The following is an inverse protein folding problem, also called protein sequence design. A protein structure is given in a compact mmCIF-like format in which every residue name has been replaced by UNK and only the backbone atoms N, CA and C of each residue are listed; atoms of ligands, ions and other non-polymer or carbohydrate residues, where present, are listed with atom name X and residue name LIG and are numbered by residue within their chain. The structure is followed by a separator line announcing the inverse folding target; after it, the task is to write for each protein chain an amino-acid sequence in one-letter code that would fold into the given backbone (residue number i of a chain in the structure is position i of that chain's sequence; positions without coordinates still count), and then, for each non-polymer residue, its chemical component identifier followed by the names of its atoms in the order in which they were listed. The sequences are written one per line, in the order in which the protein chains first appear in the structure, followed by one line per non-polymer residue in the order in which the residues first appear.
data_IF_910065159845
#
_entry.id   IF_910065159845
#
_cell.length_a   1.000
_cell.length_b   1.000
_cell.length_c   1.000
_cell.angle_alpha   90.00
_cell.angle_beta   90.00
_cell.angle_gamma   90.00
#
_symmetry.space_group_name_H-M   'P 1'
#
loop_
_entity.id
_entity.type
_entity.pdbx_description
1 polymer ?
#
# COMPACT_ATOMS: atom_id res chain seq x y z
N UNK A 1 -25.03 51.32 38.71
CA UNK A 1 -25.85 50.21 39.56
C UNK A 1 -25.79 49.04 38.60
N UNK A 2 -24.52 48.02 38.38
CA UNK A 2 -24.26 46.95 38.07
C UNK A 2 -25.02 45.60 38.40
N UNK A 3 -26.29 45.60 37.54
CA UNK A 3 -26.79 44.01 37.77
C UNK A 3 -26.13 42.94 37.77
N UNK A 4 -25.72 42.08 38.63
CA UNK A 4 -25.55 41.14 38.39
C UNK A 4 -26.30 40.00 38.36
N UNK A 5 -26.20 39.26 37.00
CA UNK A 5 -27.09 38.31 36.77
C UNK A 5 -26.42 36.92 36.75
N UNK A 6 -26.96 36.24 38.19
CA UNK A 6 -26.57 35.06 38.39
C UNK A 6 -26.68 34.18 37.41
N UNK A 7 -25.72 33.24 37.28
CA UNK A 7 -26.48 32.13 35.93
C UNK A 7 -26.55 31.12 36.70
N UNK A 8 -28.04 30.91 36.78
CA UNK A 8 -29.20 29.96 37.09
C UNK A 8 -29.18 28.17 36.52
N UNK A 9 -27.49 28.08 36.78
CA UNK A 9 -26.83 26.29 35.94
C UNK A 9 -27.19 25.35 37.45
N UNK A 10 -27.89 24.75 38.02
CA UNK A 10 -28.40 23.73 38.71
C UNK A 10 -26.72 23.17 38.86
N UNK A 11 -26.41 22.47 39.91
CA UNK A 11 -25.30 21.62 39.60
C UNK A 11 -25.00 20.16 39.14
N UNK A 12 -26.61 19.99 39.10
CA UNK A 12 -27.05 18.53 38.48
C UNK A 12 -26.44 18.85 37.02
N UNK A 13 -27.41 19.88 36.53
CA UNK A 13 -27.47 20.01 34.92
C UNK A 13 -25.88 19.81 34.68
N UNK A 14 -24.71 20.95 34.94
CA UNK A 14 -23.50 21.05 34.95
C UNK A 14 -22.86 19.89 34.76
N UNK A 15 -23.25 18.87 35.76
CA UNK A 15 -22.82 16.91 35.84
C UNK A 15 -22.95 16.44 34.82
N UNK A 16 -24.33 16.48 34.15
CA UNK A 16 -24.77 15.99 33.36
C UNK A 16 -24.32 16.11 31.89
N UNK A 17 -23.91 17.66 31.91
CA UNK A 17 -23.18 18.51 30.67
C UNK A 17 -21.85 17.44 30.51
N UNK A 18 -21.25 17.41 31.72
CA UNK A 18 -19.33 17.19 32.06
C UNK A 18 -19.59 15.68 31.71
N UNK A 19 -20.54 15.08 32.10
CA UNK A 19 -20.53 13.82 31.90
C UNK A 19 -21.04 13.07 30.48
N UNK A 20 -22.16 13.58 29.50
CA UNK A 20 -22.23 13.60 28.57
C UNK A 20 -21.01 14.42 27.15
N UNK A 21 -20.07 15.57 27.83
CA UNK A 21 -19.05 15.69 27.20
C UNK A 21 -17.91 14.94 26.93
N UNK A 22 -17.31 14.33 28.36
CA UNK A 22 -16.62 13.40 28.47
C UNK A 22 -17.14 11.97 27.59
N UNK A 23 -18.44 11.51 27.53
CA UNK A 23 -18.74 10.58 27.04
C UNK A 23 -18.66 10.39 25.19
N UNK A 24 -18.84 11.52 24.95
CA UNK A 24 -19.00 11.98 23.62
C UNK A 24 -17.07 12.19 23.19
N UNK A 25 -16.36 12.80 24.35
CA UNK A 25 -15.00 12.39 23.77
C UNK A 25 -14.39 11.39 23.89
N UNK A 26 -14.75 10.50 25.23
CA UNK A 26 -14.29 8.95 25.03
C UNK A 26 -14.65 8.51 23.66
N UNK A 27 -16.10 8.34 23.23
CA UNK A 27 -16.15 7.39 21.70
C UNK A 27 -15.62 8.47 20.49
N UNK A 28 -15.74 9.53 20.42
CA UNK A 28 -14.52 10.24 19.44
C UNK A 28 -13.02 9.53 20.01
N UNK A 29 -12.35 9.47 20.75
CA UNK A 29 -11.59 8.77 21.01
C UNK A 29 -11.53 7.46 20.54
N UNK A 30 -11.95 6.99 21.09
CA UNK A 30 -12.43 5.10 21.13
C UNK A 30 -12.56 4.76 19.23
N UNK A 31 -13.60 5.60 18.22
CA UNK A 31 -13.57 5.47 17.16
C UNK A 31 -12.19 6.27 16.72
N UNK A 32 -11.60 7.41 16.98
CA UNK A 32 -9.93 7.72 16.25
C UNK A 32 -8.63 6.51 16.33
N UNK A 33 -8.77 5.38 17.57
CA UNK A 33 -8.09 5.09 18.15
C UNK A 33 -7.75 3.84 16.96
N UNK A 34 -9.55 3.30 16.61
CA UNK A 34 -10.22 2.44 16.11
C UNK A 34 -9.68 2.73 14.52
N UNK A 35 -10.06 4.03 13.98
CA UNK A 35 -9.82 4.00 12.42
C UNK A 35 -8.50 3.83 12.05
N UNK A 36 -8.57 3.35 10.54
CA UNK A 36 -7.64 2.65 10.12
C UNK A 36 -6.44 4.19 9.39
N UNK A 37 -7.13 5.34 9.32
CA UNK A 37 -6.09 6.11 9.32
C UNK A 37 -5.56 6.94 10.19
N UNK A 38 -6.08 6.69 11.20
CA UNK A 38 -4.97 7.05 12.71
C UNK A 38 -4.18 5.88 12.43
N UNK A 39 -4.58 4.77 13.00
CA UNK A 39 -3.58 3.68 12.53
C UNK A 39 -1.99 4.21 12.19
N UNK A 40 -2.23 4.47 10.55
CA UNK A 40 -1.74 5.08 9.58
C UNK A 40 -0.83 6.05 9.94
N UNK A 41 -1.27 6.67 10.34
CA UNK A 41 -0.46 8.01 10.90
C UNK A 41 -0.03 8.09 11.90
N UNK A 42 -0.21 7.40 12.85
CA UNK A 42 0.59 6.71 14.19
C UNK A 42 2.18 6.07 13.36
N UNK A 43 1.93 5.08 12.44
CA UNK A 43 2.93 4.09 12.40
C UNK A 43 3.91 5.16 11.30
N UNK A 44 3.69 5.80 10.26
CA UNK A 44 3.83 7.22 9.71
C UNK A 44 4.83 7.74 10.68
N UNK A 45 4.66 8.27 11.90
CA UNK A 45 5.35 9.58 12.73
C UNK A 45 6.00 8.27 13.65
N UNK A 46 5.52 7.40 14.23
CA UNK A 46 7.11 5.92 14.75
C UNK A 46 8.16 6.13 13.72
N UNK A 47 7.98 5.49 12.05
CA UNK A 47 8.98 5.32 11.29
C UNK A 47 9.42 6.92 10.79
N UNK A 48 9.07 7.65 10.68
CA UNK A 48 9.58 8.87 10.81
C UNK A 48 10.61 9.24 11.50
N UNK A 49 10.35 9.08 12.79
CA UNK A 49 11.10 9.35 14.43
C UNK A 49 12.24 8.26 14.09
N UNK A 50 12.68 7.61 13.95
CA UNK A 50 13.49 6.58 13.70
C UNK A 50 13.87 6.68 12.44
N UNK A 51 13.41 6.90 11.09
CA UNK A 51 14.26 7.29 10.29
C UNK A 51 14.83 8.81 10.92
N UNK A 52 14.78 9.81 11.41
CA UNK A 52 14.82 11.18 12.07
C UNK A 52 16.46 10.80 12.75
N UNK A 53 15.80 10.00 13.79
CA UNK A 53 17.11 9.93 14.59
C UNK A 53 18.13 9.38 14.28
N UNK A 54 18.10 8.05 13.40
CA UNK A 54 18.88 7.38 12.75
C UNK A 54 20.29 7.96 11.81
N UNK A 55 19.46 8.58 10.63
CA UNK A 55 20.06 9.88 9.91
C UNK A 55 20.69 11.03 10.18
N UNK A 56 20.20 11.24 12.00
CA UNK A 56 21.17 12.80 12.48
C UNK A 56 22.50 12.07 13.00
N UNK A 57 22.50 10.80 12.87
CA UNK A 57 24.00 10.01 13.51
C UNK A 57 24.80 9.23 11.84
N UNK A 58 24.07 9.73 10.79
CA UNK A 58 24.85 9.18 9.37
C UNK A 58 25.81 10.06 9.32
N UNK A 59 27.00 9.67 8.60
CA UNK A 59 28.19 10.35 8.28
C UNK A 59 27.44 10.46 6.49
N UNK A 60 27.03 9.90 6.34
CA UNK A 60 26.14 10.08 4.89
C UNK A 60 25.07 9.79 4.83
N UNK A 61 24.83 10.65 3.43
CA UNK A 61 23.13 10.32 3.14
C UNK A 61 23.16 9.56 1.69
N UNK A 62 24.57 9.36 1.31
CA UNK A 62 24.35 8.72 -0.48
C UNK A 62 24.02 7.81 -0.29
N UNK A 63 23.49 6.65 0.37
CA UNK A 63 22.64 5.50 0.37
C UNK A 63 20.97 5.95 -0.04
N UNK A 64 20.63 6.67 -0.01
CA UNK A 64 19.12 7.53 -0.03
C UNK A 64 18.81 7.61 -1.42
N UNK A 65 20.23 7.67 -2.12
CA UNK A 65 20.16 8.05 -3.58
C UNK A 65 19.42 6.80 -4.37
N UNK A 66 19.63 5.82 -3.70
CA UNK A 66 18.78 4.26 -4.38
C UNK A 66 17.26 4.47 -5.04
N UNK A 67 17.05 5.31 -4.15
CA UNK A 67 15.31 5.72 -4.00
C UNK A 67 15.35 6.54 -5.44
N UNK A 68 16.13 7.13 -6.11
CA UNK A 68 15.73 7.82 -7.38
C UNK A 68 15.32 6.94 -8.65
N UNK A 69 15.49 5.71 -8.17
CA UNK A 69 15.10 4.99 -9.48
C UNK A 69 15.89 5.33 -10.80
N UNK A 70 17.08 5.29 -10.57
CA UNK A 70 18.01 6.18 -11.80
C UNK A 70 18.48 4.44 -12.59
N UNK A 71 17.66 4.08 -13.68
CA UNK A 71 18.25 3.06 -14.39
C UNK A 71 16.97 1.52 -13.87
N UNK A 72 17.17 0.43 -14.93
CA UNK A 72 16.94 -0.91 -13.75
C UNK A 72 16.92 -1.25 -12.78
N UNK A 73 18.22 -0.83 -11.83
CA UNK A 73 18.67 -1.63 -10.82
C UNK A 73 17.70 -1.03 -9.85
N UNK A 74 17.03 -1.88 -8.76
CA UNK A 74 16.39 -1.62 -7.48
C UNK A 74 16.90 -1.57 -6.73
N UNK A 75 16.96 -0.53 -5.47
CA UNK A 75 17.13 -0.09 -4.20
C UNK A 75 17.58 -1.29 -3.49
N UNK A 76 18.53 -1.33 -3.17
CA UNK A 76 18.66 -2.79 -1.67
C UNK A 76 18.08 -2.35 -0.43
N UNK A 77 16.52 -3.04 -0.62
CA UNK A 77 15.87 -3.02 0.36
C UNK A 77 16.00 -3.82 1.60
N UNK A 78 17.34 -4.34 1.48
CA UNK A 78 18.22 -5.26 2.70
C UNK A 78 18.17 -3.83 3.73
N UNK A 79 18.82 -2.68 3.43
CA UNK A 79 19.32 -1.29 3.92
C UNK A 79 17.90 -0.60 4.84
N UNK A 80 18.03 -0.88 6.38
CA UNK A 80 16.95 -0.49 7.17
C UNK A 80 16.55 0.61 7.02
N UNK A 81 17.70 1.60 7.09
CA UNK A 81 17.84 2.71 6.55
C UNK A 81 16.73 3.55 5.45
N UNK A 82 17.33 2.88 4.09
CA UNK A 82 16.66 2.90 3.12
C UNK A 82 15.06 2.54 3.28
N UNK A 83 14.87 1.68 4.05
CA UNK A 83 13.08 1.13 4.24
C UNK A 83 12.66 2.32 5.09
N UNK A 84 13.10 3.08 6.19
CA UNK A 84 12.92 4.14 6.57
C UNK A 84 12.46 5.18 5.72
N UNK A 85 13.16 5.21 5.06
CA UNK A 85 13.48 6.80 3.92
C UNK A 85 12.52 6.70 2.70
N UNK A 86 11.68 5.41 2.20
CA UNK A 86 10.88 4.81 1.55
C UNK A 86 9.73 4.75 2.06
N UNK A 87 9.39 4.77 3.49
CA UNK A 87 8.30 4.36 4.15
C UNK A 87 7.69 6.25 4.20
N UNK A 88 8.72 6.85 4.99
CA UNK A 88 8.68 8.28 5.01
C UNK A 88 8.30 8.92 3.69
N UNK A 89 8.89 8.55 2.64
CA UNK A 89 8.32 9.01 1.01
C UNK A 89 6.72 8.23 1.07
N UNK A 90 6.90 7.39 1.03
CA UNK A 90 5.06 6.97 0.06
C UNK A 90 4.43 5.85 1.03
N UNK A 91 4.65 5.79 2.13
CA UNK A 91 3.10 5.15 3.11
C UNK A 91 2.16 5.52 2.44
N UNK A 92 2.37 7.09 2.97
CA UNK A 92 0.84 7.40 3.20
C UNK A 92 0.21 7.62 1.55
N UNK A 93 1.08 7.78 0.77
CA UNK A 93 0.50 7.86 -0.62
C UNK A 93 -0.03 6.29 -0.85
N UNK A 94 0.43 5.20 -0.71
CA UNK A 94 0.23 4.10 -1.14
C UNK A 94 -1.03 3.71 -0.21
N UNK A 95 -0.86 4.30 1.23
CA UNK A 95 -2.35 3.65 1.74
C UNK A 95 -3.53 4.22 0.69
N UNK A 96 -3.05 5.08 0.65
CA UNK A 96 -4.38 5.75 0.08
C UNK A 96 -5.08 5.42 -1.13
N UNK A 97 -3.43 5.31 -1.98
CA UNK A 97 -4.06 4.43 -3.46
C UNK A 97 -4.33 3.20 -3.16
N UNK A 98 -3.96 2.13 -2.46
CA UNK A 98 -4.79 1.08 -2.24
C UNK A 98 -6.03 1.04 -1.70
N UNK A 99 -6.14 1.62 -0.42
CA UNK A 99 -7.58 1.89 -0.18
C UNK A 99 -8.56 1.91 -2.05
N UNK A 100 -8.30 2.97 -2.55
CA UNK A 100 -9.13 3.42 -3.30
C UNK A 100 -9.25 2.22 -4.41
N UNK A 101 -7.95 1.34 -4.59
CA UNK A 101 -8.07 0.03 -5.59
C UNK A 101 -9.05 -0.46 -4.95
N UNK A 102 -8.98 -0.82 -3.68
CA UNK A 102 -10.19 -2.38 -2.97
C UNK A 102 -11.36 -1.65 -3.18
N UNK A 103 -11.49 -0.36 -2.82
CA UNK A 103 -12.72 0.16 -2.84
C UNK A 103 -13.72 0.02 -4.33
N UNK A 104 -13.10 0.23 -5.76
CA UNK A 104 -13.33 -0.16 -6.69
C UNK A 104 -13.31 -1.26 -6.81
N UNK A 105 -12.72 -2.51 -6.55
CA UNK A 105 -12.77 -4.13 -6.77
C UNK A 105 -14.05 -4.13 -5.86
N UNK A 106 -14.61 -3.52 -4.80
CA UNK A 106 -15.47 -4.00 -3.73
C UNK A 106 -17.00 -3.41 -4.42
N UNK A 107 -16.76 -2.38 -5.03
CA UNK A 107 -17.34 -1.75 -5.92
C UNK A 107 -18.46 -2.80 -7.22
N UNK A 108 -17.22 -3.06 -7.52
CA UNK A 108 -17.87 -4.26 -9.34
C UNK A 108 -18.41 -5.03 -8.45
N UNK A 109 -18.33 -5.65 -7.44
CA UNK A 109 -18.93 -7.36 -6.78
C UNK A 109 -19.24 -7.85 -7.33
N UNK A 110 -17.66 -8.53 -7.99
CA UNK A 110 -17.04 -9.27 -8.98
C UNK A 110 -17.14 -10.89 -8.40
N UNK A 111 -16.62 -10.40 -6.89
CA UNK A 111 -16.54 -12.02 -5.92
C UNK A 111 -17.70 -11.57 -4.71
N UNK A 112 -18.45 -12.65 -5.07
CA UNK A 112 -19.25 -12.84 -3.86
C UNK A 112 -19.48 -13.29 -2.59
N UNK A 113 -17.70 -13.94 -2.58
CA UNK A 113 -17.95 -14.53 -1.46
C UNK A 113 -16.47 -13.68 -0.31
N UNK A 114 -15.83 -14.28 0.34
CA UNK A 114 -14.63 -13.74 1.00
C UNK A 114 -13.43 -13.73 0.49
N UNK A 115 -12.94 -13.00 0.24
CA UNK A 115 -11.92 -12.12 -0.65
C UNK A 115 -10.69 -13.45 0.08
N UNK A 116 -9.85 -14.01 -0.59
CA UNK A 116 -8.78 -14.73 -0.63
C UNK A 116 -7.82 -14.42 -1.13
N UNK A 117 -6.73 -13.56 -0.93
CA UNK A 117 -6.13 -12.71 -1.26
C UNK A 117 -4.25 -13.43 -1.93
N UNK A 118 -3.61 -13.15 -2.57
CA UNK A 118 -2.07 -13.50 -2.79
C UNK A 118 -1.56 -12.59 -3.37
N UNK A 119 -0.89 -11.67 -2.58
CA UNK A 119 0.40 -10.08 -2.95
C UNK A 119 1.08 -10.81 -2.92
N UNK A 120 2.08 -10.40 -4.19
CA UNK A 120 3.19 -11.10 -4.95
C UNK A 120 4.26 -9.77 -5.09
N UNK A 121 5.12 -9.72 -3.98
CA UNK A 121 5.83 -8.52 -3.76
C UNK A 121 5.17 -7.55 -3.02
N UNK A 122 4.71 -7.89 -2.22
CA UNK A 122 4.09 -7.35 -1.28
C UNK A 122 4.55 -6.16 -0.24
N UNK A 123 6.34 -6.17 -0.23
CA UNK A 123 6.93 -5.13 0.44
C UNK A 123 6.43 -5.12 1.91
N UNK A 124 6.60 -4.38 2.65
CA UNK A 124 6.57 -4.46 4.21
C UNK A 124 4.26 -4.25 4.44
N UNK A 125 3.74 -4.58 3.05
CA UNK A 125 2.56 -5.04 3.51
C UNK A 125 1.12 -3.71 3.60
N UNK A 126 1.83 -2.90 2.40
CA UNK A 126 0.91 -1.40 2.14
C UNK A 126 -0.37 -1.83 1.64
N UNK A 127 -0.44 -2.48 0.66
CA UNK A 127 -1.97 -2.95 -0.18
C UNK A 127 -2.68 -3.70 0.98
N UNK A 128 -2.23 -4.74 2.01
CA UNK A 128 -2.61 -4.80 3.45
C UNK A 128 -3.47 -3.41 4.15
N UNK A 129 -2.59 -2.77 4.40
CA UNK A 129 -3.08 -1.84 5.11
C UNK A 129 -4.25 -0.62 4.19
N UNK A 130 -4.28 -1.12 2.65
CA UNK A 130 -5.12 -0.35 1.64
C UNK A 130 -6.66 -0.99 1.94
N UNK A 131 -6.12 -2.61 2.18
CA UNK A 131 -7.23 -3.45 2.02
C UNK A 131 -8.59 -3.15 3.33
N UNK A 132 -8.13 -3.32 4.15
CA UNK A 132 -8.21 -2.88 5.77
C UNK A 132 -8.89 -1.46 5.65
N UNK A 133 -8.33 -0.95 5.18
CA UNK A 133 -9.89 0.82 4.76
C UNK A 133 -10.45 0.76 3.95
N UNK A 134 -10.38 -0.11 2.92
CA UNK A 134 -11.74 -0.20 1.89
C UNK A 134 -12.97 -1.19 2.84
N UNK A 135 -12.43 -1.92 3.45
CA UNK A 135 -13.29 -3.50 4.25
C UNK A 135 -13.63 -2.68 5.35
N UNK A 136 -13.20 -1.36 6.20
CA UNK A 136 -13.54 -0.62 7.62
C UNK A 136 -14.79 -0.77 7.99
N UNK A 137 -15.01 -0.38 7.12
CA UNK A 137 -17.01 -0.25 7.16
C UNK A 137 -17.85 -0.89 6.96
N UNK A 138 -16.82 -2.77 5.73
CA UNK A 138 -17.89 -3.18 5.14
C UNK A 138 -18.14 -4.54 6.34
N UNK A 139 -19.20 -5.51 5.38
CA UNK A 139 -19.20 -6.67 5.98
C UNK A 139 -18.30 -7.46 5.31
N UNK A 140 -17.41 -7.26 4.52
CA UNK A 140 -16.35 -8.53 3.47
C UNK A 140 -15.48 -8.79 4.42
N UNK A 141 -15.55 -10.39 4.40
CA UNK A 141 -14.43 -10.65 5.15
C UNK A 141 -12.69 -11.11 3.72
N UNK A 142 -12.09 -11.26 4.46
CA UNK A 142 -10.81 -11.47 3.46
C UNK A 142 -9.80 -12.33 4.54
N UNK A 143 -8.75 -12.97 3.57
CA UNK A 143 -7.39 -13.68 3.83
C UNK A 143 -6.89 -13.38 2.78
N UNK A 144 -5.69 -12.70 3.70
CA UNK A 144 -4.22 -12.29 2.99
C UNK A 144 -3.62 -13.03 3.18
N UNK A 145 -2.19 -13.05 2.15
CA UNK A 145 -0.91 -14.17 2.25
C UNK A 145 -0.19 -13.25 1.79
N UNK A 146 0.81 -12.75 2.17
CA UNK A 146 1.76 -11.48 1.09
C UNK A 146 3.43 -12.32 0.95
N UNK A 147 3.55 -12.64 -0.27
CA UNK A 147 4.36 -12.87 -0.53
C UNK A 147 5.94 -11.97 -1.40
N UNK A 148 6.97 -12.33 -0.27
CA UNK A 148 8.33 -11.02 -0.43
C UNK A 148 9.59 -11.49 0.17
N UNK A 149 10.70 -11.32 -1.31
CA UNK A 149 12.01 -11.61 -0.77
C UNK A 149 12.35 -11.07 0.50
N UNK A 150 11.95 -9.97 0.46
CA UNK A 150 12.73 -8.91 1.31
C UNK A 150 11.83 -8.96 2.95
N UNK A 151 12.47 -8.75 3.72
CA UNK A 151 12.22 -8.80 5.20
C UNK A 151 12.20 -7.71 5.70
N UNK A 152 10.99 -6.74 5.92
CA UNK A 152 10.80 -5.54 6.09
C UNK A 152 10.77 -5.23 7.61
N UNK A 153 11.57 -4.49 8.29
CA UNK A 153 11.44 -4.05 9.85
C UNK A 153 10.27 -3.97 10.29
N UNK A 154 9.46 -2.97 9.00
CA UNK A 154 7.81 -2.18 9.91
C UNK A 154 6.98 -2.89 9.01
N UNK A 155 7.28 -4.20 8.50
CA UNK A 155 5.93 -5.25 8.23
C UNK A 155 5.21 -5.39 9.46
N UNK A 156 4.01 -4.97 9.23
CA UNK A 156 2.84 -5.36 10.42
C UNK A 156 1.55 -5.82 9.32
N UNK A 157 1.61 -7.54 9.58
CA UNK A 157 0.36 -8.37 8.82
C UNK A 157 -0.51 -8.40 9.79
N UNK A 158 -0.83 -7.74 10.86
CA UNK A 158 -1.74 -7.59 11.55
C UNK A 158 -2.58 -8.98 12.01
N UNK A 159 -1.88 -10.27 12.01
CA UNK A 159 -1.71 -11.43 11.73
C UNK A 159 -2.08 -12.31 10.47
N UNK A 160 -1.96 -11.89 9.49
CA UNK A 160 -2.06 -12.60 8.71
C UNK A 160 -0.92 -13.04 8.08
N UNK A 161 -1.37 -13.97 7.08
CA UNK A 161 0.24 -14.79 6.64
C UNK A 161 0.91 -13.92 5.82
N UNK A 162 2.38 -13.89 6.08
CA UNK A 162 3.58 -13.73 5.26
C UNK A 162 4.50 -14.70 4.81
N UNK A 163 4.89 -14.57 3.65
CA UNK A 163 6.13 -15.61 3.05
C UNK A 163 6.97 -14.71 2.75
N UNK A 164 7.98 -15.22 3.45
CA UNK A 164 9.16 -14.65 3.49
C UNK A 164 10.78 -15.50 2.43
N UNK A 165 10.23 -15.39 0.66
CA UNK A 165 10.58 -16.18 0.15
C UNK A 165 10.81 -15.49 -1.38
N UNK A 166 12.27 -15.75 -2.05
CA UNK A 166 11.80 -15.66 -3.70
C UNK A 166 11.06 -16.77 -4.14
N UNK A 167 10.46 -16.01 -5.74
CA UNK A 167 9.92 -16.42 -6.32
C UNK A 167 10.04 -18.19 -6.89
N UNK A 168 11.53 -17.87 -7.39
CA UNK A 168 12.39 -19.04 -7.46
C UNK A 168 12.17 -20.42 -7.00
N UNK A 169 12.20 -20.11 -5.95
CA UNK A 169 11.78 -21.20 -4.38
C UNK A 169 11.01 -21.57 -4.41
N UNK A 170 10.05 -21.21 -4.72
CA UNK A 170 8.50 -21.62 -4.37
C UNK A 170 7.50 -22.61 -6.09
N UNK A 171 7.78 -23.82 -6.26
CA UNK A 171 7.36 -24.43 -7.41
C UNK A 171 6.27 -24.33 -7.14
N UNK A 172 5.10 -24.60 -6.20
CA UNK A 172 3.40 -24.41 -6.22
C UNK A 172 3.20 -23.62 -5.23
N UNK A 173 1.60 -22.96 -5.42
CA UNK A 173 1.14 -22.24 -4.46
C UNK A 173 0.47 -23.05 -3.88
N UNK A 174 0.48 -23.28 -2.38
CA UNK A 174 0.09 -24.45 -1.36
C UNK A 174 -1.61 -24.27 -1.44
N UNK A 175 -1.95 -23.24 -1.24
CA UNK A 175 -3.53 -23.23 -1.11
C UNK A 175 -3.85 -23.00 -2.66
N UNK A 176 -5.15 -23.74 -2.83
CA UNK A 176 -5.43 -22.98 -4.31
C UNK A 176 -6.96 -22.90 -4.14
N UNK A 177 -7.63 -21.59 -3.31
CA UNK A 177 -8.48 -21.31 -3.26
C UNK A 177 -8.51 -19.46 -3.00
N UNK A 178 -7.16 -19.19 -3.76
CA UNK A 178 -6.91 -17.60 -3.81
C UNK A 178 -7.75 -17.03 -4.87
N UNK A 179 -8.49 -15.99 -4.97
CA UNK A 179 -10.13 -15.61 -6.25
C UNK A 179 -9.25 -14.31 -6.02
N UNK A 180 -8.11 -13.58 -5.58
CA UNK A 180 -7.33 -12.10 -6.00
C UNK A 180 -6.27 -12.91 -6.19
N UNK A 181 -5.24 -12.43 -6.95
CA UNK A 181 -3.95 -12.08 -7.20
C UNK A 181 -3.45 -10.77 -7.33
N UNK A 182 -2.63 -10.12 -6.78
CA UNK A 182 -2.52 -8.55 -6.44
C UNK A 182 -1.25 -8.48 -6.83
N UNK A 183 -0.33 -7.23 -7.84
CA UNK A 183 0.86 -6.98 -8.12
C UNK A 183 0.84 -5.72 -7.34
N UNK A 184 1.37 -5.16 -6.18
CA UNK A 184 1.44 -4.00 -5.40
C UNK A 184 2.58 -2.80 -5.88
N UNK A 185 2.70 -2.90 -7.11
CA UNK A 185 3.74 -2.11 -8.30
C UNK A 185 4.91 -2.89 -7.99
N UNK A 186 5.08 -4.14 -8.19
CA UNK A 186 5.83 -5.47 -8.40
C UNK A 186 6.17 -6.18 -9.58
N UNK A 187 4.96 -5.83 -10.51
CA UNK A 187 5.02 -7.06 -11.61
C UNK A 187 6.16 -6.42 -12.31
N UNK A 188 6.45 -5.38 -12.82
CA UNK A 188 7.34 -4.17 -13.30
C UNK A 188 8.75 -4.56 -13.03
N UNK A 189 8.54 -5.11 -11.58
CA UNK A 189 10.23 -5.20 -11.12
C UNK A 189 11.16 -6.30 -11.35
N UNK A 190 10.55 -7.42 -11.12
CA UNK A 190 10.94 -8.51 -11.54
C UNK A 190 11.33 -8.47 -12.71
N UNK A 191 13.23 -9.48 -12.86
CA UNK A 191 14.00 -9.24 -13.77
C UNK A 191 13.27 -10.45 -14.86
N UNK A 192 13.83 -10.81 -15.95
CA UNK A 192 13.07 -12.01 -16.90
C UNK A 192 12.61 -13.24 -16.16
N UNK A 193 13.96 -13.95 -15.42
CA UNK A 193 13.83 -15.34 -15.09
C UNK A 193 12.95 -15.39 -13.94
N UNK A 194 13.35 -14.26 -13.04
CA UNK A 194 11.93 -14.51 -11.86
C UNK A 194 10.52 -13.75 -12.66
N UNK A 195 10.59 -13.58 -13.29
CA UNK A 195 9.21 -13.06 -14.38
C UNK A 195 8.37 -14.70 -14.76
N UNK A 196 9.48 -15.65 -15.17
CA UNK A 196 9.46 -16.72 -16.16
C UNK A 196 8.83 -17.70 -14.84
N UNK A 197 9.96 -17.75 -13.29
CA UNK A 197 9.85 -18.52 -13.00
C UNK A 197 8.15 -18.39 -12.36
N UNK A 198 7.74 -16.79 -11.81
CA UNK A 198 6.03 -16.81 -11.62
C UNK A 198 5.31 -17.27 -12.19
N UNK A 199 5.46 -17.42 -13.76
CA UNK A 199 4.80 -18.08 -14.83
C UNK A 199 4.88 -19.56 -14.31
N UNK A 200 5.68 -20.25 -14.12
CA UNK A 200 5.96 -21.68 -13.61
C UNK A 200 5.03 -21.83 -12.98
N UNK A 201 5.85 -20.98 -11.81
CA UNK A 201 4.96 -21.06 -10.49
C UNK A 201 3.41 -21.54 -10.61
N UNK A 202 2.72 -20.77 -11.19
CA UNK A 202 1.39 -20.43 -11.59
C UNK A 202 0.98 -21.17 -11.96
N UNK A 203 1.48 -21.98 -13.55
CA UNK A 203 1.48 -22.74 -13.94
C UNK A 203 0.96 -24.25 -13.15
N UNK A 204 2.06 -24.72 -12.42
CA UNK A 204 2.42 -25.73 -11.71
C UNK A 204 1.41 -25.80 -10.42
N UNK A 205 0.54 -24.82 -10.06
CA UNK A 205 -0.58 -24.46 -8.94
C UNK A 205 -1.91 -24.93 -9.36
N UNK A 206 -2.51 -25.07 -8.48
CA UNK A 206 -4.05 -25.48 -8.32
C UNK A 206 -4.97 -24.25 -7.99
N UNK A 207 -5.71 -23.85 -9.25
CA UNK A 207 -6.92 -22.76 -8.97
C UNK A 207 -8.09 -23.44 -9.13
N UNK A 208 -8.79 -23.35 -7.73
CA UNK A 208 -10.46 -23.83 -8.13
C UNK A 208 -11.50 -23.07 -7.43
N UNK A 209 -11.39 -21.61 -7.66
CA UNK A 209 -12.11 -21.08 -6.94
C UNK A 209 -12.76 -20.47 -8.83
N UNK A 210 -14.21 -20.20 -8.47
CA UNK A 210 -15.02 -19.98 -10.05
C UNK A 210 -14.74 -18.68 -11.01
N UNK A 211 -14.40 -17.61 -9.54
CA UNK A 211 -14.40 -16.18 -10.10
C UNK A 211 -12.72 -16.13 -9.85
N UNK A 212 -11.82 -15.33 -10.57
CA UNK A 212 -10.65 -14.96 -10.38
C UNK A 212 -10.37 -13.26 -10.72
N UNK A 213 -9.41 -12.70 -9.95
CA UNK A 213 -8.93 -11.09 -10.26
C UNK A 213 -7.66 -11.17 -10.23
N UNK A 214 -7.07 -10.63 -11.16
CA UNK A 214 -5.95 -10.56 -11.68
C UNK A 214 -5.57 -8.96 -10.83
N UNK A 215 -4.95 -8.09 -10.58
CA UNK A 215 -5.04 -6.59 -10.34
C UNK A 215 -3.02 -6.21 -10.13
N UNK A 216 -2.43 -5.38 -10.88
CA UNK A 216 -1.63 -4.94 -10.92
C UNK A 216 -1.95 -3.85 -10.73
N UNK A 217 -1.10 -2.72 -9.68
CA UNK A 217 -1.02 -1.12 -9.60
C UNK A 217 0.33 -1.23 -9.51
N UNK A 218 0.62 0.16 -10.14
CA UNK A 218 1.89 0.80 -11.05
C UNK A 218 1.76 2.05 -11.57
N UNK A 219 3.15 2.35 -11.83
CA UNK A 219 3.36 4.10 -11.62
C UNK A 219 3.25 4.27 -13.44
N UNK A 220 2.30 5.57 -13.46
CA UNK A 220 2.08 5.93 -15.39
C UNK A 220 3.29 5.68 -15.94
N UNK A 221 4.58 5.95 -15.28
CA UNK A 221 6.03 5.79 -16.25
C UNK A 221 6.39 4.36 -16.69
N UNK A 222 5.85 3.18 -15.77
CA UNK A 222 5.83 2.03 -15.91
C UNK A 222 4.39 1.15 -16.42
N UNK A 223 3.48 2.38 -16.90
CA UNK A 223 2.30 1.66 -17.30
C UNK A 223 2.60 0.41 -18.09
N UNK A 224 2.92 0.65 -19.69
CA UNK A 224 3.08 -0.44 -20.47
C UNK A 224 3.89 -1.21 -20.20
N UNK A 225 4.84 -1.35 -19.60
CA UNK A 225 5.27 -2.73 -19.18
C UNK A 225 5.01 -3.90 -18.42
N UNK A 226 3.65 -3.25 -16.81
CA UNK A 226 3.12 -3.72 -15.83
C UNK A 226 2.25 -4.48 -16.50
N UNK A 227 1.50 -3.40 -17.25
CA UNK A 227 -0.06 -3.75 -17.95
C UNK A 227 0.78 -5.27 -18.97
N UNK A 228 1.20 -5.14 -19.66
CA UNK A 228 1.65 -6.66 -20.80
C UNK A 228 1.96 -7.81 -19.83
N UNK A 229 2.84 -7.65 -18.68
CA UNK A 229 2.93 -8.86 -17.64
C UNK A 229 1.74 -9.35 -17.02
N UNK A 230 0.96 -8.05 -16.67
CA UNK A 230 -0.28 -8.97 -16.02
C UNK A 230 -0.94 -9.77 -17.54
N UNK A 231 -1.08 -9.01 -18.46
CA UNK A 231 -1.46 -10.12 -19.16
C UNK A 231 -1.16 -11.03 -19.67
N UNK A 232 0.15 -11.29 -19.84
CA UNK A 232 0.93 -12.77 -19.87
C UNK A 232 0.26 -13.20 -18.28
N UNK A 233 0.87 -13.07 -17.75
CA UNK A 233 -0.31 -13.61 -16.07
C UNK A 233 -1.30 -14.18 -16.50
N UNK A 234 -2.67 -13.10 -16.88
CA UNK A 234 -3.72 -13.81 -17.31
C UNK A 234 -3.64 -14.66 -18.54
N UNK A 235 -2.92 -14.67 -19.54
CA UNK A 235 -2.60 -16.32 -20.39
C UNK A 235 -2.60 -17.30 -19.88
N UNK A 236 -1.42 -17.25 -18.90
CA UNK A 236 -1.23 -18.69 -17.87
C UNK A 236 -2.57 -19.37 -17.33
N UNK A 237 -3.36 -18.20 -16.88
CA UNK A 237 -4.74 -18.76 -16.46
C UNK A 237 -5.60 -19.43 -17.72
N UNK A 238 -5.90 -18.98 -18.25
CA UNK A 238 -6.15 -19.16 -19.60
C UNK A 238 -5.82 -20.40 -20.25
N UNK A 239 -4.69 -21.15 -20.36
CA UNK A 239 -4.41 -22.15 -21.10
C UNK A 239 -4.05 -22.91 -20.26
N UNK A 240 -3.59 -22.78 -19.02
CA UNK A 240 -3.45 -23.71 -17.91
C UNK A 240 -4.32 -24.09 -17.27
N UNK A 241 -5.11 -23.20 -16.90
CA UNK A 241 -6.27 -23.42 -15.66
C UNK A 241 -7.76 -23.15 -16.29
N UNK A 242 -8.43 -22.86 -17.40
CA UNK A 242 -9.54 -22.94 -18.21
C UNK A 242 -10.32 -21.45 -17.68
N UNK A 243 -9.59 -20.71 -17.57
CA UNK A 243 -10.60 -19.26 -17.13
C UNK A 243 -10.32 -18.53 -18.05
N UNK A 244 -11.28 -18.03 -18.47
CA UNK A 244 -12.03 -16.94 -20.01
C UNK A 244 -12.04 -15.74 -19.17
N UNK A 245 -12.24 -14.95 -19.96
CA UNK A 245 -12.73 -13.43 -19.86
C UNK A 245 -13.95 -13.32 -20.21
N UNK A 246 -14.92 -12.64 -19.16
CA UNK A 246 -16.68 -12.72 -20.11
C UNK A 246 -16.86 -12.01 -21.21
N UNK A 247 -16.02 -10.96 -20.99
CA UNK A 247 -16.38 -9.63 -21.90
C UNK A 247 -15.28 -9.00 -21.77
N UNK A 248 -15.77 -7.41 -22.86
CA UNK A 248 -14.62 -6.26 -22.75
C UNK A 248 -14.17 -5.49 -21.22
N UNK A 249 -15.60 -5.97 -20.62
CA UNK A 249 -15.56 -5.06 -19.20
C UNK A 249 -14.88 -5.73 -18.21
N UNK A 250 -14.54 -6.97 -18.71
CA UNK A 250 -13.90 -7.56 -18.18
C UNK A 250 -11.90 -7.49 -17.37
N UNK A 251 -11.56 -6.54 -18.53
CA UNK A 251 -10.33 -5.84 -18.65
C UNK A 251 -10.25 -4.49 -18.23
N UNK A 252 -10.13 -3.88 -17.15
CA UNK A 252 -10.12 -2.50 -16.80
C UNK A 252 -9.30 -1.77 -16.19
N UNK A 253 -8.63 -0.32 -16.90
CA UNK A 253 -7.39 -0.32 -16.47
C UNK A 253 -8.26 1.86 -15.67
N UNK A 254 -7.41 1.96 -14.43
CA UNK A 254 -8.22 3.17 -13.89
C UNK A 254 -6.27 3.85 -13.97
N UNK A 255 -6.80 5.17 -14.19
CA UNK A 255 -5.91 6.47 -14.32
C UNK A 255 -6.25 7.39 -12.85
N UNK A 256 -5.52 8.13 -12.10
CA UNK A 256 -5.64 8.59 -11.17
C UNK A 256 -4.61 9.67 -11.26
N UNK A 257 -5.30 10.99 -11.87
CA UNK A 257 -4.56 12.57 -12.23
C UNK A 257 -4.59 13.97 -11.00
N UNK A 258 -5.80 12.78 -9.59
CA UNK A 258 -6.08 13.71 -8.52
C UNK A 258 -4.99 13.66 -7.37
N UNK A 259 -4.77 14.70 -7.16
CA UNK A 259 -3.95 14.83 -5.59
C UNK A 259 -4.90 14.08 -4.47
N UNK A 260 -4.37 13.05 -4.14
CA UNK A 260 -4.37 11.78 -3.18
C UNK A 260 -5.60 12.48 -1.95
N UNK A 261 -5.06 14.24 -1.51
CA UNK A 261 -5.46 14.63 -0.49
C UNK A 261 -6.79 15.11 -0.66
N UNK A 262 -7.63 14.62 -2.16
CA UNK A 262 -9.21 14.83 -2.70
C UNK A 262 -9.56 13.54 -2.30
N UNK A 263 -8.53 12.10 -2.85
CA UNK A 263 -9.51 10.91 -2.05
C UNK A 263 -9.42 10.87 -1.09
N UNK A 264 -8.86 11.12 -0.10
CA UNK A 264 -8.77 10.36 1.66
C UNK A 264 -8.10 12.00 2.26
N UNK A 265 -8.93 12.97 2.16
CA UNK A 265 -8.78 14.21 3.43
C UNK A 265 -8.42 14.23 4.43
N UNK A 266 -8.32 13.16 5.14
CA UNK A 266 -8.08 12.60 6.12
C UNK A 266 -6.34 12.65 6.27
N UNK A 267 -5.92 12.05 5.43
CA UNK A 267 -4.74 12.47 5.21
C UNK A 267 -3.73 12.75 4.38
N UNK A 268 -2.69 14.01 5.03
CA UNK A 268 -2.12 14.85 4.45
C UNK A 268 -0.75 14.52 4.99
N UNK A 269 0.05 14.58 4.38
CA UNK A 269 1.39 14.49 4.62
C UNK A 269 1.95 15.88 5.34
N UNK A 270 2.59 15.56 6.68
CA UNK A 270 2.38 16.58 7.41
C UNK A 270 3.69 18.03 7.34
N UNK A 271 3.42 18.79 7.25
CA UNK A 271 4.39 19.64 6.46
C UNK A 271 5.50 20.16 6.85
N UNK A 272 5.90 19.92 8.38
CA UNK A 272 7.10 19.75 8.88
C UNK A 272 7.93 18.59 8.80
N UNK A 273 7.48 17.49 8.31
CA UNK A 273 8.16 16.25 7.71
C UNK A 273 8.42 16.31 6.77
N UNK A 274 7.30 17.01 5.93
CA UNK A 274 8.05 17.42 4.46
C UNK A 274 8.95 18.44 4.03
N UNK A 275 9.14 19.09 5.13
CA UNK A 275 10.04 19.98 5.18
C UNK A 275 11.77 19.31 5.63
N UNK A 276 11.53 18.56 6.48
CA UNK A 276 12.80 17.90 6.95
C UNK A 276 13.39 17.39 5.93
N UNK A 277 12.84 16.85 5.55
CA UNK A 277 13.35 15.46 4.09
C UNK A 277 13.70 16.25 3.06
N UNK A 278 12.91 17.45 2.92
CA UNK A 278 13.29 18.32 1.65
C UNK A 278 14.78 18.86 1.77
N UNK A 279 14.97 19.64 3.00
CA UNK A 279 16.00 20.51 3.55
C UNK A 279 17.36 19.24 4.60
N UNK A 280 17.30 17.88 3.78
CA UNK A 280 17.89 16.76 4.64
C UNK A 280 19.82 17.64 4.82
N UNK A 281 20.51 17.83 5.68
CA UNK A 281 21.91 18.33 5.19
C UNK A 281 22.25 17.08 5.00
N UNK A 282 23.24 17.04 3.91
CA UNK A 282 23.36 16.08 3.50
C UNK A 282 25.51 16.76 4.35
N UNK A 283 26.35 15.89 5.02
CA UNK A 283 27.30 15.54 5.98
C UNK A 283 28.29 14.87 5.56
N UNK A 284 28.11 14.57 4.00
CA UNK A 284 29.31 13.62 3.43
C UNK A 284 30.62 14.81 2.65
N UNK A 285 31.75 14.43 3.40
CA UNK A 285 32.92 14.91 3.06
C UNK A 285 33.58 15.47 1.66
N UNK A 286 32.59 14.53 0.70
CA UNK A 286 32.62 15.01 -0.63
C UNK A 286 31.54 15.32 -1.29
N UNK A 287 30.67 15.79 -0.80
CA UNK A 287 29.42 16.83 -1.07
C UNK A 287 29.61 17.92 -2.19
N UNK A 288 31.18 18.56 -2.18
CA UNK A 288 31.62 19.26 -3.29
C UNK A 288 31.72 18.65 -4.84
N UNK A 289 32.30 17.57 -4.35
CA UNK A 289 32.63 16.48 -5.97
C UNK A 289 31.43 15.74 -6.28
N UNK A 290 29.94 15.27 -5.54
CA UNK A 290 29.32 14.26 -6.21
C UNK A 290 27.99 15.01 -6.90
N UNK A 291 27.82 16.44 -6.39
CA UNK A 291 26.64 17.06 -6.99
C UNK A 291 25.23 16.35 -6.79
N UNK A 292 25.54 15.16 -6.57
CA UNK A 292 23.90 14.28 -6.87
C UNK A 292 22.95 14.35 -6.14
N UNK A 293 23.79 14.50 -4.55
CA UNK A 293 22.78 14.46 -2.99
C UNK A 293 22.28 15.56 -2.88
N UNK A 294 21.50 16.56 -3.42
CA UNK A 294 20.59 17.95 -3.44
C UNK A 294 19.71 16.90 -4.37
N UNK A 295 19.74 16.15 -5.07
CA UNK A 295 18.38 15.83 -6.12
C UNK A 295 17.84 14.64 -5.81
N UNK A 296 18.57 14.18 -4.42
CA UNK A 296 17.85 12.77 -3.40
C UNK A 296 17.24 13.47 -3.09
N UNK A 297 17.93 14.69 -1.89
CA UNK A 297 16.83 15.30 -1.17
C UNK A 297 15.94 16.51 -1.26
N UNK A 298 16.24 16.64 -2.68
CA UNK A 298 15.09 17.92 -2.78
C UNK A 298 13.80 17.48 -3.15
N UNK A 299 13.50 16.07 -3.16
CA UNK A 299 12.13 15.47 -4.04
C UNK A 299 11.59 15.26 -2.40
N UNK A 300 10.32 15.89 -2.89
CA UNK A 300 8.64 15.78 -2.61
C UNK A 300 8.37 14.22 -1.91
N UNK A 301 8.11 13.96 -0.69
CA UNK A 301 7.10 12.64 -0.85
C UNK A 301 5.95 12.48 -1.69
N UNK A 302 5.79 11.96 -1.91
CA UNK A 302 4.99 11.19 -3.40
C UNK A 302 3.27 11.48 -3.36
N UNK A 303 2.32 12.89 -1.96
CA UNK A 303 1.48 12.36 -2.05
C UNK A 303 0.74 13.89 -2.48
N UNK A 304 1.36 14.72 -3.43
CA UNK A 304 1.26 15.34 -4.20
C UNK A 304 0.79 15.74 -5.12
N UNK A 305 0.80 14.50 -6.27
CA UNK A 305 0.14 13.88 -7.02
C UNK A 305 0.44 12.99 -7.02
N UNK A 306 -0.85 12.41 -7.74
CA UNK A 306 -0.86 10.76 -7.89
C UNK A 306 -0.66 11.05 -9.41
N UNK A 307 0.38 9.63 -9.89
CA UNK A 307 0.98 9.39 -10.99
C UNK A 307 0.27 7.78 -10.58
N UNK A 308 -0.39 7.36 -10.27
CA UNK A 308 -1.35 6.18 -9.52
C UNK A 308 -2.49 5.29 -10.88
N UNK A 309 -2.01 3.74 -10.98
CA UNK A 309 -2.42 3.49 -12.45
C UNK A 309 -2.68 2.16 -11.60
N UNK A 310 -3.30 1.72 -11.76
CA UNK A 310 -3.68 -0.02 -11.85
C UNK A 310 -4.57 -0.52 -12.85
N UNK A 311 -4.75 -1.95 -13.20
CA UNK A 311 -5.30 -2.59 -14.01
C UNK A 311 -6.03 -3.90 -13.19
N UNK A 312 -7.68 -4.00 -13.51
CA UNK A 312 -7.89 -4.83 -12.85
C UNK A 312 -8.55 -6.17 -14.01
N UNK A 313 -8.46 -7.44 -13.90
CA UNK A 313 -8.73 -8.44 -15.18
C UNK A 313 -9.70 -9.31 -14.32
N UNK A 314 -10.69 -9.15 -14.49
CA UNK A 314 -11.84 -10.18 -13.99
C UNK A 314 -11.91 -11.93 -14.51
N UNK A 315 -11.67 -13.46 -13.86
CA UNK A 315 -12.31 -14.13 -15.32
C UNK A 315 -12.85 -15.11 -14.00
N UNK A 316 -13.37 -15.69 -15.03
CA UNK A 316 -14.07 -17.34 -14.81
C UNK A 316 -13.72 -18.33 -15.71
N UNK A 317 -14.03 -19.41 -14.28
CA UNK A 317 -13.65 -20.73 -14.66
C UNK A 317 -14.55 -21.27 -15.72
N UNK A 318 -14.00 -21.61 -16.76
CA UNK A 318 -15.06 -22.48 -17.98
C UNK A 318 -15.86 -23.73 -17.03
N UNK A 319 -17.34 -23.86 -17.09
CA UNK A 319 -17.77 -24.74 -16.58
C UNK A 319 -17.78 -25.70 -17.76
N UNK A 320 -18.05 -27.10 -17.68
CA UNK A 320 -17.96 -28.62 -18.67
C UNK A 320 -19.86 -28.34 -18.48
N UNK A 321 -20.13 -28.29 -19.26
CA UNK A 321 -21.75 -29.00 -19.56
C UNK A 321 -21.35 -30.41 -20.00
#
# INVERSE_FOLDING_TARGET
MLSNKKSNYSPKKVISLLYNYLIIRKTDWEERIMSMNYMVLNKFDNIFNDFKTEISKASSLCKLRELNFYGDSLPDYTDTTLQKFYLSRYLLAYYVEYAKLYEDLIEKDFIKNDYNILSIGCGCGLDLWGLKKATENTKINYNYTGLDCIKWDYSDFFGEKFINARIENICKLNKSNYNVIMFPKSIGEFDQETFENLKNTIRNSNFNEKNLVLISAHRKSREFRDRERLLEVMEVFQYNHRYILKDSSSVSTHDFTRKLEYINPQIRYPKDKMDFIKYLPCLCKKHSLCGDCDQTLSRYPVNSDSQFCYQIITLTKEEFF
#
